data_IF_976783225785
#
_entry.id   IF_976783225785
#
_cell.length_a   1.000
_cell.length_b   1.000
_cell.length_c   1.000
_cell.angle_alpha   90.00
_cell.angle_beta   90.00
_cell.angle_gamma   90.00
#
_symmetry.space_group_name_H-M   'P 1'
#
loop_
_entity.id
_entity.type
_entity.pdbx_description
1 polymer ?
#
# COMPACT_ATOMS: atom_id res chain seq x y z
N UNK A 1 -3.44 -25.53 -4.30
CA UNK A 1 -3.38 -24.48 -4.87
C UNK A 1 -3.35 -23.23 -4.30
N UNK A 2 -1.64 -22.79 -4.21
CA UNK A 2 -1.94 -21.98 -4.04
C UNK A 2 -2.57 -21.05 -5.42
N UNK A 3 -2.22 -21.03 -6.51
CA UNK A 3 -2.63 -20.34 -7.19
C UNK A 3 -3.51 -19.47 -7.26
N UNK A 4 -4.59 -20.58 -6.54
CA UNK A 4 -5.72 -19.73 -6.58
C UNK A 4 -6.09 -18.49 -5.11
N UNK A 5 -5.05 -18.33 -4.65
CA UNK A 5 -4.94 -17.00 -3.87
C UNK A 5 -4.78 -16.29 -4.69
N UNK A 6 -4.80 -14.72 -5.06
CA UNK A 6 -4.36 -13.14 -5.53
C UNK A 6 -3.00 -12.90 -5.03
N UNK A 7 -2.55 -13.01 -5.75
CA UNK A 7 -1.51 -12.52 -5.64
C UNK A 7 -0.41 -13.79 -6.28
N UNK A 8 1.20 -13.61 -6.26
CA UNK A 8 2.43 -13.93 -6.55
C UNK A 8 3.14 -14.79 -5.34
N UNK A 9 3.60 -16.01 -5.19
CA UNK A 9 3.95 -16.60 -3.81
C UNK A 9 5.33 -16.28 -3.56
N UNK A 10 6.05 -15.98 -4.89
CA UNK A 10 7.73 -15.35 -4.91
C UNK A 10 8.26 -16.19 -3.96
N UNK A 11 8.50 -17.37 -3.50
CA UNK A 11 8.79 -18.37 -2.75
C UNK A 11 8.87 -17.85 -1.09
N UNK A 12 7.91 -17.16 -0.62
CA UNK A 12 7.65 -16.92 0.50
C UNK A 12 6.23 -17.27 1.16
N UNK A 13 6.31 -17.45 2.18
CA UNK A 13 5.25 -17.68 2.96
C UNK A 13 3.95 -16.55 3.22
N UNK A 14 2.81 -16.63 3.29
CA UNK A 14 1.83 -15.81 3.67
C UNK A 14 2.30 -14.42 4.32
N UNK A 15 2.82 -15.13 5.91
CA UNK A 15 2.84 -13.90 6.35
C UNK A 15 4.57 -13.05 5.99
N UNK A 16 5.06 -13.97 5.74
CA UNK A 16 6.43 -13.03 4.79
C UNK A 16 5.93 -11.87 3.87
N UNK A 17 5.19 -12.34 3.18
CA UNK A 17 4.54 -12.04 1.48
C UNK A 17 3.48 -10.87 2.41
N UNK A 18 3.31 -11.33 3.54
CA UNK A 18 2.22 -9.74 4.16
C UNK A 18 3.15 -8.66 4.66
N UNK A 19 4.19 -8.92 5.24
CA UNK A 19 5.54 -8.28 5.87
C UNK A 19 5.89 -7.60 4.83
N UNK A 20 6.79 -8.27 3.87
CA UNK A 20 6.73 -7.54 2.73
C UNK A 20 7.24 -6.34 1.64
N UNK A 21 5.62 -6.41 1.39
CA UNK A 21 4.75 -5.72 0.79
C UNK A 21 4.32 -4.61 1.71
N UNK A 22 4.15 -5.06 2.48
CA UNK A 22 3.71 -3.82 4.01
C UNK A 22 4.77 -2.96 3.75
N UNK A 23 5.91 -3.36 4.23
CA UNK A 23 7.32 -2.76 4.38
C UNK A 23 7.85 -1.95 3.13
N UNK A 24 7.55 -2.72 2.00
CA UNK A 24 7.46 -2.03 0.49
C UNK A 24 6.96 -0.89 0.59
N UNK A 25 5.46 -0.98 0.45
CA UNK A 25 4.36 0.44 0.89
C UNK A 25 4.85 1.32 1.64
N UNK A 26 5.01 1.02 2.93
CA UNK A 26 6.05 1.80 3.86
C UNK A 26 7.15 3.22 3.18
N UNK A 27 8.22 2.17 2.72
CA UNK A 27 8.85 2.72 1.73
C UNK A 27 8.19 3.66 0.35
N UNK A 28 7.89 3.08 -0.27
CA UNK A 28 6.98 3.61 -0.96
C UNK A 28 6.49 5.21 -1.10
N UNK A 29 5.62 4.86 0.28
CA UNK A 29 5.06 6.22 0.50
C UNK A 29 5.62 7.10 1.44
N UNK A 30 7.00 6.78 1.78
CA UNK A 30 7.75 8.17 2.08
C UNK A 30 8.64 7.92 1.69
N UNK A 31 9.15 7.74 0.59
CA UNK A 31 10.28 8.25 -0.73
C UNK A 31 9.89 8.29 -1.92
N UNK A 32 8.65 8.10 -1.95
CA UNK A 32 7.74 7.79 -3.15
C UNK A 32 8.30 7.02 -4.71
N UNK A 33 9.44 6.87 -3.95
CA UNK A 33 9.66 6.52 -5.07
C UNK A 33 10.92 4.79 -4.71
N UNK A 34 10.99 3.46 -5.27
CA UNK A 34 11.59 2.61 -4.57
C UNK A 34 12.28 1.63 -5.90
N UNK A 35 13.32 0.96 -5.74
CA UNK A 35 13.66 -0.08 -6.84
C UNK A 35 13.25 -1.47 -6.11
N UNK A 36 12.62 -2.15 -7.08
CA UNK A 36 12.21 -3.50 -6.74
C UNK A 36 12.59 -4.46 -8.05
N UNK A 37 11.71 -5.83 -8.16
CA UNK A 37 11.75 -6.39 -9.24
C UNK A 37 10.29 -6.25 -9.35
N UNK A 38 10.19 -6.62 -11.06
CA UNK A 38 9.07 -6.43 -11.77
C UNK A 38 7.78 -6.97 -11.12
N UNK A 39 8.07 -8.12 -10.74
CA UNK A 39 7.06 -8.94 -9.91
C UNK A 39 6.77 -8.43 -8.72
N UNK A 40 7.67 -7.74 -8.31
CA UNK A 40 7.43 -7.42 -7.09
C UNK A 40 6.66 -6.31 -7.07
N UNK A 41 7.00 -5.33 -7.89
CA UNK A 41 6.35 -4.16 -8.02
C UNK A 41 4.29 -4.21 -8.76
N UNK A 42 4.43 -4.84 -9.56
CA UNK A 42 2.98 -5.58 -9.90
C UNK A 42 2.41 -5.90 -8.67
N UNK A 43 2.68 -6.90 -7.53
CA UNK A 43 1.79 -6.89 -6.52
C UNK A 43 1.91 -5.95 -5.26
N UNK A 44 2.76 -5.20 -5.38
CA UNK A 44 2.77 -3.73 -4.77
C UNK A 44 2.00 -3.12 -4.91
N UNK A 45 1.62 -2.60 -6.27
CA UNK A 45 0.34 -1.89 -6.80
C UNK A 45 -1.07 -1.99 -6.42
N UNK A 46 -0.73 -3.74 -6.19
CA UNK A 46 -2.70 -4.55 -5.83
C UNK A 46 -2.48 -3.88 -4.31
N UNK A 47 -1.94 -3.82 -3.60
CA UNK A 47 -1.46 -3.42 -1.96
C UNK A 47 -1.83 -1.98 -2.00
N UNK A 48 -0.99 -1.00 -2.73
CA UNK A 48 -0.98 -0.04 -2.42
C UNK A 48 -2.19 0.80 -3.04
N UNK A 49 -2.60 0.90 -4.59
CA UNK A 49 -3.67 1.66 -5.15
C UNK A 49 -4.83 1.69 -4.37
N UNK A 50 -5.14 0.71 -3.53
CA UNK A 50 -6.33 0.54 -2.44
C UNK A 50 -6.48 1.86 -1.43
N UNK A 51 -5.07 2.05 -0.96
CA UNK A 51 -4.94 2.62 0.54
C UNK A 51 -4.67 4.25 -0.46
N UNK A 52 -4.01 4.85 -1.97
CA UNK A 52 -4.27 5.42 -2.05
C UNK A 52 -5.61 6.07 -2.13
N UNK A 53 -6.74 5.22 -2.62
CA UNK A 53 -7.61 5.83 -2.91
C UNK A 53 -8.89 5.88 -1.57
N UNK A 54 -8.13 5.33 -0.65
CA UNK A 54 -8.90 4.99 0.41
C UNK A 54 -8.39 6.87 1.21
N UNK A 55 -7.67 7.45 1.03
CA UNK A 55 -7.29 8.43 1.52
C UNK A 55 -7.24 9.95 0.75
N UNK A 56 -7.64 9.02 -0.47
CA UNK A 56 -9.23 10.42 -1.02
C UNK A 56 -9.70 11.20 -0.34
N UNK A 57 -10.46 10.27 0.71
CA UNK A 57 -11.58 10.88 1.49
C UNK A 57 -11.07 10.66 2.98
N UNK A 58 -10.64 12.14 3.84
CA UNK A 58 -9.52 12.23 5.15
C UNK A 58 -10.87 12.04 5.90
N UNK A 59 -11.04 10.73 6.36
CA UNK A 59 -11.85 10.36 7.66
C UNK A 59 -11.06 9.70 8.84
N UNK A 60 -11.57 9.82 10.08
CA UNK A 60 -11.16 8.86 11.06
C UNK A 60 -11.37 7.54 10.30
N UNK A 61 -11.89 6.87 10.15
CA UNK A 61 -12.50 5.83 10.01
C UNK A 61 -11.49 5.22 8.75
N UNK A 62 -11.22 6.28 7.59
CA UNK A 62 -10.26 6.03 6.57
C UNK A 62 -8.79 5.60 7.20
N UNK A 63 -8.39 6.54 8.11
CA UNK A 63 -7.15 6.54 8.60
C UNK A 63 -7.31 5.11 9.46
N UNK A 64 -8.10 4.96 10.28
CA UNK A 64 -7.60 4.05 11.76
C UNK A 64 -7.73 2.45 10.27
N UNK A 65 -8.04 2.58 8.86
CA UNK A 65 -8.19 1.25 8.11
C UNK A 65 -7.19 1.07 7.73
N UNK A 66 -6.31 2.50 7.05
CA UNK A 66 -5.22 2.50 6.81
C UNK A 66 -3.91 2.18 7.64
N UNK A 67 -4.45 2.78 9.16
CA UNK A 67 -3.11 2.05 9.85
C UNK A 67 -3.35 0.90 10.16
N UNK A 68 -4.46 0.29 9.53
CA UNK A 68 -4.40 -1.24 10.58
C UNK A 68 -3.63 -2.00 9.26
N UNK A 69 -3.39 -1.77 8.56
CA UNK A 69 -2.88 -2.45 6.98
C UNK A 69 -1.23 -1.89 7.10
N UNK A 70 -0.84 -0.75 7.55
CA UNK A 70 0.62 0.38 7.26
C UNK A 70 1.24 -0.57 8.40
N UNK A 71 0.10 0.18 9.79
CA UNK A 71 0.99 -0.30 10.59
C UNK A 71 2.07 0.85 11.09
N UNK A 72 2.30 2.23 10.33
CA UNK A 72 3.11 3.24 10.88
C UNK A 72 1.99 4.20 10.77
N UNK A 73 1.54 5.26 11.86
CA UNK A 73 1.67 6.63 11.88
C UNK A 73 1.82 7.46 11.26
N UNK A 74 3.52 8.01 11.06
CA UNK A 74 4.08 8.54 9.81
C UNK A 74 3.41 9.02 8.39
N UNK A 75 3.58 6.92 8.20
CA UNK A 75 3.27 6.85 6.52
C UNK A 75 1.61 7.28 6.55
N UNK A 76 1.21 6.96 7.53
CA UNK A 76 -0.28 7.21 6.69
C UNK A 76 -0.54 8.69 7.24
N UNK A 77 -0.36 9.51 8.13
CA UNK A 77 0.03 10.77 8.28
C UNK A 77 0.04 11.59 6.66
N UNK A 78 1.35 10.57 6.27
CA UNK A 78 2.03 11.40 5.16
C UNK A 78 0.59 11.14 3.53
N UNK A 79 0.10 10.15 4.12
CA UNK A 79 -0.50 9.46 3.03
C UNK A 79 -2.18 10.34 3.15
N UNK A 80 -2.52 10.50 4.05
CA UNK A 80 -3.38 11.23 4.00
C UNK A 80 -3.70 12.59 3.89
N UNK A 81 -1.98 13.33 4.19
CA UNK A 81 -1.96 14.98 4.11
C UNK A 81 -1.49 15.55 2.91
N UNK A 82 -0.67 14.42 2.36
CA UNK A 82 0.31 14.85 1.04
C UNK A 82 -0.34 13.98 -0.33
N UNK A 83 -0.20 12.58 0.03
CA UNK A 83 -0.58 11.86 -1.32
C UNK A 83 -2.09 11.44 -1.97
N UNK A 84 -2.54 11.92 -0.19
CA UNK A 84 -4.07 11.74 -1.19
C UNK A 84 -4.85 12.64 -1.59
N UNK A 85 -4.28 14.06 -1.05
CA UNK A 85 -4.78 14.98 -1.40
C UNK A 85 -4.25 15.80 -2.66
N UNK A 86 -2.83 15.07 -3.31
CA UNK A 86 -2.40 15.27 -4.70
C UNK A 86 -3.46 13.91 -5.62
N UNK A 87 -3.94 13.10 -5.28
CA UNK A 87 -4.55 12.23 -6.01
C UNK A 87 -5.87 12.25 -5.74
N UNK A 88 -6.73 12.95 -5.24
CA UNK A 88 -8.03 13.31 -4.77
C UNK A 88 -8.59 13.90 -6.18
N UNK A 89 -8.43 14.28 -7.14
CA UNK A 89 -8.99 14.55 -8.56
C UNK A 89 -9.02 13.33 -9.45
N UNK A 90 -8.39 12.65 -9.37
CA UNK A 90 -7.96 11.71 -10.38
C UNK A 90 -9.06 10.17 -9.85
N UNK A 91 -9.43 9.51 -10.68
CA UNK A 91 -9.85 8.57 -10.78
C UNK A 91 -9.09 7.14 -10.78
N UNK A 92 -9.27 6.33 -10.13
CA UNK A 92 -8.31 5.17 -9.57
C UNK A 92 -7.59 5.37 -8.38
N UNK A 93 -6.72 4.51 -8.18
CA UNK A 93 -5.59 4.94 -7.37
C UNK A 93 -4.61 5.64 -7.86
#
# INVERSE_FOLDING_TARGET
MRHRLSGRHLGRTAAHRAALYRNLAKALLTFEVIKTTVPKAKELRRFVEPLITLAKVDTVANRRLAQSRLRDEAVVAKLFNVIGKLSANRNGG
#
